data_IF_598589822945
#
_entry.id   IF_598589822945
#
_cell.length_a   1.000
_cell.length_b   1.000
_cell.length_c   1.000
_cell.angle_alpha   90.00
_cell.angle_beta   90.00
_cell.angle_gamma   90.00
#
_symmetry.space_group_name_H-M   'P 1'
#
loop_
_entity.id
_entity.type
_entity.pdbx_description
1 polymer ?
#
# COMPACT_ATOMS: atom_id res chain seq x y z
N UNK A 1 -5.20 11.19 -25.42
CA UNK A 1 -4.24 10.85 -25.12
C UNK A 1 -3.86 9.55 -24.66
N UNK A 2 -2.64 8.55 -25.19
CA UNK A 2 -2.79 6.90 -24.67
C UNK A 2 -1.74 7.54 -23.68
N UNK A 3 -1.34 6.83 -22.73
CA UNK A 3 -0.55 6.54 -21.78
C UNK A 3 0.26 5.13 -21.70
N UNK A 4 1.27 5.05 -21.92
CA UNK A 4 1.53 3.97 -22.06
C UNK A 4 3.08 4.00 -21.33
N UNK A 5 2.75 3.71 -20.29
CA UNK A 5 3.96 3.34 -18.96
C UNK A 5 4.78 2.19 -19.23
N UNK A 6 5.74 2.40 -18.63
CA UNK A 6 6.75 1.26 -17.96
C UNK A 6 6.80 1.21 -16.90
N UNK A 7 6.49 -0.19 -16.05
CA UNK A 7 6.69 -0.64 -15.15
C UNK A 7 7.32 -2.32 -14.73
N UNK A 8 7.45 -2.38 -13.49
CA UNK A 8 8.50 -3.75 -13.43
C UNK A 8 7.44 -4.62 -13.00
N UNK A 9 6.20 -4.52 -12.24
CA UNK A 9 5.25 -5.89 -12.41
C UNK A 9 5.13 -6.53 -13.13
N UNK A 10 4.80 -6.29 -14.48
CA UNK A 10 4.55 -7.02 -15.35
C UNK A 10 6.08 -7.90 -15.93
N UNK A 11 7.01 -7.48 -15.94
CA UNK A 11 8.45 -8.13 -16.14
C UNK A 11 8.69 -8.76 -15.16
N UNK A 12 8.60 -8.61 -13.01
CA UNK A 12 8.46 -9.39 -12.49
C UNK A 12 7.45 -10.76 -12.93
N UNK A 13 6.13 -10.81 -13.09
CA UNK A 13 5.12 -11.78 -12.93
C UNK A 13 5.80 -12.46 -13.94
N UNK A 14 6.13 -12.07 -15.36
CA UNK A 14 6.51 -13.04 -16.62
C UNK A 14 7.79 -13.69 -16.08
N UNK A 15 8.75 -13.05 -15.21
CA UNK A 15 10.05 -13.62 -15.18
C UNK A 15 9.57 -15.27 -13.89
N UNK A 16 8.85 -14.90 -13.32
CA UNK A 16 8.42 -15.70 -11.83
C UNK A 16 7.61 -17.15 -12.85
N UNK A 17 6.49 -16.26 -13.81
CA UNK A 17 6.14 -17.82 -14.85
C UNK A 17 6.93 -18.47 -15.60
N UNK A 18 8.23 -17.69 -16.15
CA UNK A 18 9.03 -18.36 -16.88
C UNK A 18 9.72 -19.50 -15.68
N UNK A 19 10.18 -18.92 -14.70
CA UNK A 19 11.21 -19.82 -13.61
C UNK A 19 10.02 -20.78 -12.87
N UNK A 20 8.50 -20.51 -12.22
CA UNK A 20 8.20 -21.37 -12.05
C UNK A 20 7.45 -22.70 -12.34
N UNK A 21 7.39 -22.10 -14.05
CA UNK A 21 5.80 -22.93 -14.71
C UNK A 21 4.36 -22.03 -14.67
N UNK A 22 4.47 -21.41 -13.37
CA UNK A 22 3.22 -20.94 -13.01
C UNK A 22 2.07 -19.95 -13.54
N UNK A 23 1.19 -20.04 -14.20
CA UNK A 23 0.85 -18.79 -14.72
C UNK A 23 0.39 -17.66 -14.17
N UNK A 24 0.97 -17.18 -13.94
CA UNK A 24 0.97 -15.62 -13.08
C UNK A 24 -0.46 -14.94 -12.90
N UNK A 25 -1.28 -15.58 -13.95
CA UNK A 25 -2.89 -14.84 -13.69
C UNK A 25 -3.91 -15.88 -13.53
N UNK A 26 -3.10 -16.96 -13.33
CA UNK A 26 -4.12 -18.10 -12.70
C UNK A 26 -3.77 -17.96 -11.14
N UNK A 27 -2.74 -17.12 -10.84
CA UNK A 27 -2.62 -17.43 -8.90
C UNK A 27 -3.72 -16.56 -8.67
N UNK A 28 -4.60 -17.38 -7.44
CA UNK A 28 -5.72 -16.80 -7.12
C UNK A 28 -5.26 -15.57 -5.71
N UNK A 29 -6.34 -14.55 -5.86
CA UNK A 29 -6.27 -13.06 -5.09
C UNK A 29 -6.34 -13.07 -3.59
N UNK A 30 -6.89 -14.56 -3.32
CA UNK A 30 -7.62 -14.42 -1.87
C UNK A 30 -6.61 -16.07 -1.55
N UNK A 31 -5.43 -16.49 -1.99
CA UNK A 31 -4.57 -17.72 -1.06
C UNK A 31 -4.43 -17.14 0.36
N UNK A 32 -4.92 -17.94 1.05
CA UNK A 32 -4.41 -17.61 2.79
C UNK A 32 -3.07 -17.03 2.73
N UNK A 33 -2.21 -17.82 2.51
CA UNK A 33 -0.51 -18.29 2.43
C UNK A 33 -0.08 -16.74 2.16
N UNK A 34 -0.52 -16.08 0.58
CA UNK A 34 -0.07 -14.87 0.24
C UNK A 34 -0.73 -13.65 0.81
N UNK A 35 -1.56 -13.79 1.24
CA UNK A 35 -3.10 -12.61 2.10
C UNK A 35 -2.47 -12.72 3.47
N UNK A 36 -1.80 -13.42 4.27
CA UNK A 36 -1.08 -13.58 5.48
C UNK A 36 0.00 -12.55 5.74
N UNK A 37 0.73 -12.49 4.83
CA UNK A 37 1.96 -11.29 4.35
C UNK A 37 2.03 -10.13 4.95
N UNK A 38 0.41 -10.09 4.67
CA UNK A 38 0.21 -8.60 5.29
C UNK A 38 -0.16 -8.15 6.83
N UNK A 39 -0.49 -9.10 7.32
CA UNK A 39 -0.73 -9.06 8.33
C UNK A 39 0.01 -9.68 9.69
N UNK A 40 0.89 -10.83 9.55
CA UNK A 40 2.05 -11.10 9.63
C UNK A 40 3.24 -11.83 8.84
N UNK A 41 4.39 -12.43 9.72
CA UNK A 41 5.31 -12.83 9.03
C UNK A 41 5.10 -14.81 9.22
N UNK A 42 4.14 -15.16 9.79
CA UNK A 42 4.21 -16.69 9.79
C UNK A 42 3.94 -17.82 8.57
N UNK A 43 4.10 -17.43 7.31
CA UNK A 43 4.03 -17.44 6.20
C UNK A 43 5.49 -18.03 5.99
N UNK A 44 6.30 -17.18 6.41
CA UNK A 44 7.71 -16.61 5.78
C UNK A 44 8.24 -17.77 6.68
N UNK A 45 7.87 -18.55 7.78
CA UNK A 45 8.64 -19.55 8.66
C UNK A 45 9.84 -18.16 9.46
N UNK A 46 9.68 -16.94 9.79
CA UNK A 46 11.09 -16.20 10.38
C UNK A 46 9.57 -15.19 11.50
N UNK A 47 10.89 -14.87 12.33
CA UNK A 47 10.17 -14.36 13.60
C UNK A 47 10.56 -12.30 13.09
N UNK A 48 9.61 -11.65 13.54
CA UNK A 48 8.96 -10.41 13.40
C UNK A 48 10.81 -9.57 13.94
N UNK A 49 11.76 -10.17 14.77
CA UNK A 49 12.96 -9.17 15.41
C UNK A 49 13.94 -9.84 13.99
N UNK A 50 13.46 -11.48 13.52
CA UNK A 50 14.40 -11.83 12.11
C UNK A 50 14.26 -10.44 11.48
N UNK A 51 12.89 -10.02 11.22
CA UNK A 51 12.86 -9.43 9.78
C UNK A 51 12.94 -7.64 10.20
N UNK A 52 13.04 -7.16 11.42
CA UNK A 52 12.48 -5.90 11.95
C UNK A 52 11.31 -5.53 11.46
N UNK A 53 10.22 -5.99 11.31
CA UNK A 53 8.95 -5.51 11.17
C UNK A 53 8.39 -6.90 11.60
N UNK A 54 7.02 -6.61 12.08
CA UNK A 54 6.04 -8.13 12.22
C UNK A 54 4.90 -8.29 11.36
N UNK A 55 5.11 -7.57 10.33
CA UNK A 55 4.46 -8.04 8.78
C UNK A 55 5.70 -8.49 7.62
N UNK A 56 4.95 -9.80 6.89
CA UNK A 56 5.97 -10.42 6.01
C UNK A 56 6.17 -9.44 4.50
N UNK A 57 5.54 -7.71 4.10
CA UNK A 57 5.39 -7.42 3.39
C UNK A 57 6.58 -7.13 2.32
N UNK A 58 8.08 -7.21 3.10
CA UNK A 58 9.41 -6.90 2.73
C UNK A 58 9.21 -7.32 1.23
N UNK A 59 9.99 -6.43 -0.04
CA UNK A 59 10.20 -6.56 -1.22
C UNK A 59 8.54 -6.78 -2.15
N UNK A 60 7.68 -6.81 -1.65
CA UNK A 60 6.00 -7.10 -2.52
C UNK A 60 6.11 -5.23 -2.95
N UNK A 61 5.82 -5.27 -4.01
CA UNK A 61 5.39 -3.37 -4.84
C UNK A 61 4.17 -2.79 -3.90
N UNK A 62 4.62 -1.97 -3.41
CA UNK A 62 3.69 -0.90 -2.57
C UNK A 62 3.75 -1.06 -1.01
N UNK A 63 3.63 -2.60 -0.54
CA UNK A 63 3.39 -2.78 0.23
C UNK A 63 4.96 -3.09 1.20
N UNK A 64 5.64 -3.13 0.92
CA UNK A 64 7.69 -3.57 1.20
C UNK A 64 7.73 -2.03 1.76
N UNK A 65 7.01 -0.79 1.06
CA UNK A 65 8.14 0.47 1.98
C UNK A 65 7.85 0.46 3.15
N UNK A 66 8.48 1.32 3.82
CA UNK A 66 8.29 1.26 5.55
C UNK A 66 7.61 1.93 5.81
N UNK A 67 7.12 2.77 4.88
CA UNK A 67 5.70 3.63 5.24
C UNK A 67 4.76 2.70 5.27
N UNK A 68 4.31 2.15 4.28
CA UNK A 68 3.35 0.80 4.22
C UNK A 68 3.46 -0.09 5.10
N UNK A 69 4.24 -0.82 5.54
CA UNK A 69 4.65 -1.61 6.66
C UNK A 69 4.12 -1.17 7.69
N UNK A 70 4.20 0.23 8.48
CA UNK A 70 3.77 0.34 9.40
C UNK A 70 2.14 0.85 9.26
N UNK A 71 1.72 1.17 8.22
CA UNK A 71 0.52 1.25 7.95
C UNK A 71 -0.63 0.00 8.27
N UNK A 72 0.52 -0.91 7.69
CA UNK A 72 -0.06 -2.63 7.91
C UNK A 72 -0.35 -2.83 9.47
N UNK A 73 1.30 -2.81 9.83
CA UNK A 73 0.94 -3.30 11.39
C UNK A 73 0.10 -2.44 12.29
N UNK A 74 -0.32 -1.08 11.72
CA UNK A 74 -1.32 -0.31 12.46
C UNK A 74 -2.97 -0.88 12.81
N UNK A 75 -3.23 -1.73 11.04
CA UNK A 75 -4.17 -2.03 10.90
C UNK A 75 -4.95 -3.57 10.41
N UNK A 76 -4.01 -4.30 10.33
CA UNK A 76 -4.05 -5.54 10.28
C UNK A 76 -4.94 -6.48 8.95
N UNK A 77 -4.58 -6.14 8.02
CA UNK A 77 -5.97 -6.19 6.76
C UNK A 77 -6.03 -7.27 6.83
N UNK A 78 -6.76 -8.16 6.43
CA UNK A 78 -7.20 -9.60 6.07
C UNK A 78 -8.03 -9.78 5.49
N UNK A 79 -8.19 -9.30 4.70
CA UNK A 79 -9.17 -9.33 3.18
C UNK A 79 -8.60 -8.54 2.04
N UNK A 80 -8.87 -9.00 0.95
CA UNK A 80 -8.13 -8.53 -0.42
C UNK A 80 -8.84 -6.69 -0.41
N UNK A 81 -9.90 -6.63 -0.01
CA UNK A 81 -10.63 -5.20 0.07
C UNK A 81 -9.94 -4.66 1.09
N UNK A 82 -9.33 -4.51 2.32
CA UNK A 82 -9.05 -3.46 2.99
C UNK A 82 -7.49 -3.36 2.66
N UNK A 83 -6.86 -4.48 1.71
CA UNK A 83 -5.65 -4.32 1.19
C UNK A 83 -5.53 -3.22 -0.08
N UNK A 84 -6.73 -3.11 -0.54
CA UNK A 84 -6.99 -1.75 -1.85
C UNK A 84 -7.32 -0.60 -1.02
N UNK A 85 -7.83 -0.83 0.36
CA UNK A 85 -7.88 0.47 0.77
C UNK A 85 -6.69 1.01 1.56
N UNK A 86 -6.00 -0.03 2.21
CA UNK A 86 -4.61 0.38 2.54
C UNK A 86 -3.68 1.00 1.09
N UNK A 87 -4.22 0.49 0.42
CA UNK A 87 -3.66 0.85 -1.15
C UNK A 87 -4.01 2.35 -1.36
N UNK A 88 -5.21 2.44 -1.26
CA UNK A 88 -5.42 4.13 -1.81
C UNK A 88 -5.20 4.62 -0.23
N UNK A 89 -4.70 4.63 0.51
CA UNK A 89 -4.39 5.71 1.97
C UNK A 89 -2.95 5.54 1.78
N UNK A 90 -1.97 4.87 1.17
CA UNK A 90 -0.64 4.83 0.90
C UNK A 90 -0.24 6.03 -0.23
N UNK A 91 -0.96 6.15 -1.50
CA UNK A 91 -0.39 7.16 -2.50
C UNK A 91 -1.03 8.19 -2.53
N UNK A 92 -2.53 8.73 -1.60
CA UNK A 92 -2.63 9.89 -1.58
C UNK A 92 -1.51 11.01 -0.69
N UNK A 93 -1.48 12.37 -0.91
CA UNK A 93 -0.56 12.93 0.26
C UNK A 93 -1.86 13.84 0.94
N UNK A 94 -1.60 13.73 2.13
CA UNK A 94 -2.62 14.00 3.03
C UNK A 94 -3.74 13.25 3.57
N UNK A 95 -3.92 11.63 3.08
CA UNK A 95 -4.49 10.44 3.07
C UNK A 95 -4.92 10.23 4.27
N UNK A 96 -3.23 9.36 4.53
CA UNK A 96 -3.00 8.95 5.64
C UNK A 96 -2.80 9.90 6.94
N UNK A 97 -1.45 10.40 7.22
CA UNK A 97 -0.69 11.08 8.24
C UNK A 97 -1.87 12.24 8.26
N UNK A 98 -1.67 12.73 9.57
CA UNK A 98 -2.39 13.88 9.92
C UNK A 98 -4.30 13.94 9.79
N UNK A 99 -4.72 12.45 9.15
CA UNK A 99 -5.65 12.52 8.58
C UNK A 99 -6.75 11.00 9.11
N UNK A 100 -6.76 10.26 8.04
CA UNK A 100 -7.30 8.42 8.46
C UNK A 100 -6.84 7.92 9.40
N UNK A 101 -4.77 8.28 9.56
CA UNK A 101 -4.61 7.44 10.73
C UNK A 101 -4.98 8.08 12.20
N UNK A 102 -5.07 9.41 12.64
CA UNK A 102 -6.22 10.16 13.76
C UNK A 102 -7.45 9.32 13.86
N UNK A 103 -8.25 9.51 13.06
CA UNK A 103 -9.49 8.89 12.59
C UNK A 103 -9.56 7.53 13.25
N UNK A 104 -8.55 6.46 13.04
CA UNK A 104 -8.75 5.07 13.33
C UNK A 104 -8.07 5.42 14.82
N UNK A 105 -6.78 5.77 14.96
CA UNK A 105 -5.99 5.68 16.57
C UNK A 105 -7.00 6.22 17.61
N UNK A 106 -7.64 7.22 17.49
CA UNK A 106 -9.07 7.92 18.48
C UNK A 106 -10.50 6.89 18.55
N UNK A 107 -10.65 5.64 16.88
CA UNK A 107 -11.82 5.22 17.17
C UNK A 107 -12.77 6.13 16.55
N UNK A 108 -13.14 7.37 16.02
CA UNK A 108 -13.89 8.10 15.34
C UNK A 108 -14.26 7.11 14.39
N UNK A 109 -13.27 6.71 13.27
CA UNK A 109 -13.86 5.79 12.35
C UNK A 109 -12.83 4.35 12.33
N UNK A 110 -13.13 3.62 11.81
CA UNK A 110 -12.65 1.99 11.29
C UNK A 110 -11.82 2.35 9.77
N UNK A 111 -11.37 1.30 9.95
CA UNK A 111 -10.33 1.39 8.57
C UNK A 111 -11.50 1.38 7.31
N UNK A 112 -12.52 0.59 7.53
CA UNK A 112 -13.83 0.40 6.29
C UNK A 112 -14.57 1.89 6.35
N UNK A 113 -14.52 2.80 7.21
CA UNK A 113 -15.28 4.24 6.97
C UNK A 113 -14.28 5.19 6.53
N UNK A 114 -12.96 5.15 7.12
CA UNK A 114 -11.89 6.31 6.69
C UNK A 114 -12.34 6.22 4.84
N UNK A 115 -12.20 7.34 3.98
CA UNK A 115 -11.52 7.82 2.57
C UNK A 115 -10.05 7.40 2.51
N UNK A 116 -10.19 6.22 1.72
CA UNK A 116 -9.24 5.92 0.85
C UNK A 116 -9.20 5.49 -0.35
N UNK A 117 -10.34 6.48 -1.33
CA UNK A 117 -10.23 6.41 -2.83
C UNK A 117 -11.06 7.16 -2.68
N UNK A 118 -11.21 8.17 -3.49
CA UNK A 118 -12.20 9.04 -4.40
C UNK A 118 -13.54 8.55 -4.71
N UNK A 119 -13.53 7.01 -5.07
CA UNK A 119 -14.99 6.93 -5.14
C UNK A 119 -15.71 6.32 -4.08
N UNK A 120 -14.42 6.34 -2.61
CA UNK A 120 -15.80 5.98 -1.58
C UNK A 120 -16.46 7.66 -1.10
N UNK A 121 -16.03 8.74 -1.38
CA UNK A 121 -16.14 10.30 -1.22
C UNK A 121 -17.83 10.41 -2.29
N UNK A 122 -17.78 9.98 -3.27
CA UNK A 122 -18.76 10.01 -4.41
C UNK A 122 -20.15 9.09 -4.01
N UNK A 123 -19.73 7.74 -3.34
CA UNK A 123 -20.56 7.02 -3.02
C UNK A 123 -20.61 6.96 -1.76
N UNK A 124 -19.90 7.45 -0.55
CA UNK A 124 -20.28 7.52 0.97
C UNK A 124 -21.31 8.77 0.75
N UNK A 125 -21.33 9.94 -0.62
CA UNK A 125 -22.26 11.42 -0.23
C UNK A 125 -23.35 11.25 -1.04
N UNK A 126 -23.42 9.43 -1.90
CA UNK A 126 -25.15 9.70 -2.58
C UNK A 126 -25.48 8.73 -1.61
N UNK A 127 -24.83 8.32 -0.66
CA UNK A 127 -25.53 7.16 0.51
C UNK A 127 -26.26 8.02 1.54
N UNK A 128 -25.60 9.56 1.61
CA UNK A 128 -25.70 10.00 2.53
C UNK A 128 -27.17 10.96 1.51
N UNK A 129 -27.46 10.78 0.51
CA UNK A 129 -28.27 11.27 0.19
C UNK A 129 -28.60 12.47 -0.95
N UNK A 130 -26.96 13.14 -0.97
CA UNK A 130 -26.25 13.89 -1.87
C UNK A 130 -26.88 13.49 -3.36
N UNK A 131 -27.37 14.28 -4.48
CA UNK A 131 -27.44 13.96 -6.03
C UNK A 131 -26.16 14.13 -6.67
N UNK A 132 -26.11 12.56 -7.14
CA UNK A 132 -25.14 12.08 -8.01
C UNK A 132 -24.49 13.61 -8.98
N UNK A 133 -24.47 14.19 -9.49
CA UNK A 133 -24.05 15.57 -10.02
C UNK A 133 -23.01 16.02 -9.11
N UNK A 134 -23.19 16.61 -7.92
CA UNK A 134 -22.68 17.19 -6.61
C UNK A 134 -21.90 16.30 -6.18
N UNK A 135 -22.08 15.09 -5.62
CA UNK A 135 -21.31 13.96 -5.23
C UNK A 135 -20.07 14.32 -6.14
N UNK A 136 -20.39 13.97 -7.11
CA UNK A 136 -19.10 13.64 -8.22
C UNK A 136 -18.20 14.87 -8.26
N UNK A 137 -18.83 16.19 -8.58
CA UNK A 137 -18.46 17.63 -8.32
C UNK A 137 -16.88 17.71 -7.18
N UNK A 138 -17.74 17.48 -5.95
CA UNK A 138 -17.16 17.41 -4.66
C UNK A 138 -16.26 16.47 -4.92
N UNK A 139 -16.42 15.03 -4.77
CA UNK A 139 -15.10 14.23 -5.28
C UNK A 139 -13.80 14.91 -6.17
N UNK A 140 -14.25 15.34 -7.17
CA UNK A 140 -13.47 15.79 -8.13
C UNK A 140 -12.72 17.24 -7.82
N UNK A 141 -13.09 17.54 -7.19
CA UNK A 141 -12.51 18.82 -6.02
C UNK A 141 -11.45 18.44 -5.26
N UNK A 142 -12.24 17.37 -4.08
CA UNK A 142 -11.27 17.28 -3.31
C UNK A 142 -10.16 16.32 -3.32
N UNK A 143 -10.20 15.34 -4.60
CA UNK A 143 -9.05 14.54 -4.94
C UNK A 143 -8.00 14.99 -5.56
N UNK A 144 -8.06 16.52 -5.98
CA UNK A 144 -7.43 17.58 -6.47
C UNK A 144 -6.65 18.22 -5.52
N UNK A 145 -7.27 18.19 -4.33
CA UNK A 145 -6.65 18.95 -2.98
C UNK A 145 -7.10 20.64 -3.27
N UNK A 146 -8.52 20.27 -3.90
CA UNK A 146 -9.28 22.03 -3.71
C UNK A 146 -9.68 22.25 -2.77
N UNK A 147 -10.12 21.49 -1.88
CA UNK A 147 -11.13 21.22 -0.62
C UNK A 147 -12.38 21.41 -1.10
N UNK A 148 -13.54 21.73 -0.05
CA UNK A 148 -14.50 21.64 -0.46
C UNK A 148 -14.82 23.56 -0.26
N UNK A 149 -16.02 24.03 -0.61
CA UNK A 149 -16.34 25.13 -1.03
C UNK A 149 -17.45 25.38 0.38
N UNK A 150 -17.55 26.59 0.64
CA UNK A 150 -19.06 26.55 1.89
C UNK A 150 -20.40 25.91 1.75
N UNK A 151 -20.33 26.27 0.49
CA UNK A 151 -21.83 25.54 -0.15
C UNK A 151 -21.73 24.29 -0.14
N UNK A 152 -20.42 23.41 -0.40
CA UNK A 152 -20.02 22.37 -0.51
C UNK A 152 -20.34 21.75 0.78
N UNK A 153 -19.67 22.34 1.92
CA UNK A 153 -20.11 22.08 3.74
C UNK A 153 -21.37 22.06 4.19
N UNK A 154 -22.02 22.98 4.17
CA UNK A 154 -23.28 23.43 3.58
C UNK A 154 -23.97 22.59 3.49
N UNK A 155 -24.16 22.14 2.57
CA UNK A 155 -25.09 20.64 1.79
C UNK A 155 -24.49 19.71 2.44
N UNK A 156 -23.33 19.35 2.46
CA UNK A 156 -23.15 17.92 3.53
C UNK A 156 -23.71 17.93 5.07
N UNK A 157 -23.39 19.40 5.43
CA UNK A 157 -24.38 18.92 7.18
C UNK A 157 -25.72 19.25 7.27
N UNK A 158 -26.38 19.52 6.08
CA UNK A 158 -27.83 19.70 5.82
C UNK A 158 -28.47 18.02 5.22
N UNK A 159 -27.10 17.08 4.96
CA UNK A 159 -27.36 15.59 4.49
C UNK A 159 -26.60 14.84 5.98
N UNK A 160 -26.79 15.50 6.91
CA UNK A 160 -25.92 14.73 8.14
C UNK A 160 -24.90 13.97 8.28
N UNK A 161 -24.34 14.69 6.95
CA UNK A 161 -22.61 14.37 6.52
C UNK A 161 -21.60 14.46 7.79
N UNK A 162 -21.28 13.80 8.56
CA UNK A 162 -20.23 13.61 10.15
C UNK A 162 -19.17 15.30 9.60
N UNK A 163 -18.90 16.03 10.63
CA UNK A 163 -18.24 16.85 10.25
C UNK A 163 -16.46 16.37 10.36
N UNK A 164 -16.18 14.92 10.70
CA UNK A 164 -14.97 14.27 10.66
C UNK A 164 -14.73 14.02 9.19
N UNK A 165 -15.66 13.68 8.67
CA UNK A 165 -15.95 13.72 7.24
C UNK A 165 -15.10 14.50 6.22
N UNK A 166 -16.24 15.81 6.63
CA UNK A 166 -15.75 17.32 5.89
C UNK A 166 -14.47 17.34 6.28
N UNK A 167 -13.96 17.40 7.25
CA UNK A 167 -12.55 17.99 7.53
C UNK A 167 -11.70 17.22 6.96
N UNK A 168 -12.10 15.85 6.94
CA UNK A 168 -11.03 14.83 6.16
C UNK A 168 -11.35 15.19 4.26
N UNK A 169 -12.21 15.58 4.09
CA UNK A 169 -12.15 16.11 2.75
C UNK A 169 -11.42 17.70 2.25
N UNK A 170 -11.32 17.75 3.63
CA UNK A 170 -10.24 19.72 3.48
C UNK A 170 -8.64 19.09 3.43
N UNK A 171 -8.47 18.39 4.29
CA UNK A 171 -7.09 17.89 4.28
C UNK A 171 -6.01 17.50 2.88
N UNK A 172 -7.38 16.22 2.39
CA UNK A 172 -6.53 15.40 1.25
C UNK A 172 -6.23 16.37 -0.02
N UNK A 173 -5.29 16.22 -0.54
CA UNK A 173 -4.38 17.17 -1.33
C UNK A 173 -4.61 15.95 -2.79
N UNK A 174 -4.28 14.97 -2.98
CA UNK A 174 -4.52 14.13 -4.02
C UNK A 174 -4.85 12.56 -3.91
N UNK A 175 -6.26 11.94 -4.14
CA UNK A 175 -6.10 10.91 -4.31
C UNK A 175 -6.86 9.78 -5.39
N UNK A 176 -6.16 8.52 -5.22
CA UNK A 176 -6.26 7.08 -5.94
C UNK A 176 -7.71 6.87 -6.54
N UNK A 177 -8.05 6.46 -8.04
CA UNK A 177 -9.22 6.25 -8.17
C UNK A 177 -9.13 4.42 -7.30
N UNK A 178 -10.46 3.75 -6.97
CA UNK A 178 -10.21 2.53 -6.41
C UNK A 178 -9.80 1.21 -7.61
N UNK A 179 -10.07 1.61 -8.50
CA UNK A 179 -9.80 -0.10 -9.85
C UNK A 179 -8.17 0.45 -9.74
N UNK A 180 -7.82 1.62 -9.86
CA UNK A 180 -6.61 1.52 -9.85
C UNK A 180 -5.76 0.81 -8.56
N UNK A 181 -6.05 0.58 -7.20
CA UNK A 181 -5.27 0.75 -6.15
C UNK A 181 -5.93 -0.85 -6.01
N UNK A 182 -6.96 -1.25 -6.75
CA UNK A 182 -7.48 -2.60 -7.09
C UNK A 182 -6.16 -3.43 -7.72
N UNK A 183 -5.90 -2.55 -9.19
CA UNK A 183 -4.96 -3.14 -9.94
C UNK A 183 -3.53 -3.48 -9.80
N UNK A 184 -3.03 -2.39 -8.26
CA UNK A 184 -1.78 -2.83 -8.05
C UNK A 184 -1.94 -3.76 -6.86
N UNK A 185 -2.82 -3.85 -6.13
CA UNK A 185 -3.11 -4.83 -5.01
C UNK A 185 -3.16 -6.61 -5.72
N UNK A 186 -3.89 -6.63 -7.35
CA UNK A 186 -3.90 -8.00 -7.96
C UNK A 186 -2.44 -8.15 -8.11
N UNK A 187 -1.48 -7.58 -8.40
CA UNK A 187 -0.27 -7.46 -8.79
C UNK A 187 0.43 -8.01 -7.39
N UNK A 188 0.84 -7.25 -6.34
CA UNK A 188 1.16 -7.15 -5.47
C UNK A 188 0.95 -8.77 -4.56
N UNK A 189 -0.47 -8.65 -4.63
CA UNK A 189 -0.81 -10.02 -3.88
C UNK A 189 -0.13 -11.46 -5.25
N UNK A 190 -0.68 -11.45 -6.31
CA UNK A 190 0.13 -12.48 -7.25
C UNK A 190 1.43 -12.67 -7.21
N UNK A 191 2.12 -11.48 -6.92
CA UNK A 191 3.96 -11.43 -6.24
C UNK A 191 4.00 -12.36 -5.33
N UNK A 192 2.94 -11.95 -4.05
CA UNK A 192 3.33 -12.51 -2.76
C UNK A 192 2.71 -13.96 -2.92
N UNK A 193 1.94 -14.43 -3.76
CA UNK A 193 2.20 -16.00 -3.89
C UNK A 193 3.27 -16.42 -4.39
N UNK A 194 4.47 -16.12 -5.20
CA UNK A 194 5.39 -16.54 -5.13
C UNK A 194 6.52 -16.25 -4.68
N UNK A 195 6.71 -15.12 -3.73
CA UNK A 195 6.84 -15.02 -2.29
C UNK A 195 6.83 -16.47 -1.13
N UNK A 196 6.21 -16.71 -1.18
CA UNK A 196 5.82 -17.77 -0.06
C UNK A 196 5.76 -19.19 -0.98
N UNK A 197 5.28 -19.51 -1.84
CA UNK A 197 5.19 -21.01 -2.82
C UNK A 197 6.58 -21.02 -3.63
N UNK A 198 7.03 -19.93 -3.59
CA UNK A 198 8.17 -20.32 -4.50
C UNK A 198 9.91 -18.99 -4.24
N UNK A 199 9.82 -19.15 -2.88
CA UNK A 199 10.92 -17.89 -2.61
C UNK A 199 12.02 -17.88 -3.04
N UNK A 200 12.76 -18.72 -3.51
CA UNK A 200 14.06 -18.71 -4.54
C UNK A 200 14.08 -18.22 -5.58
N UNK A 201 12.79 -17.95 -6.63
CA UNK A 201 12.33 -17.63 -7.68
C UNK A 201 11.87 -15.92 -7.39
N UNK A 202 11.25 -16.02 -6.17
CA UNK A 202 10.89 -14.62 -6.10
C UNK A 202 12.29 -13.67 -5.86
N UNK A 203 12.64 -14.25 -4.71
CA UNK A 203 13.60 -13.27 -4.40
C UNK A 203 15.34 -13.40 -5.47
N UNK A 204 15.35 -14.29 -6.48
CA UNK A 204 15.99 -13.73 -7.64
C UNK A 204 15.62 -13.03 -8.60
N UNK A 205 14.57 -13.21 -9.03
CA UNK A 205 13.37 -12.13 -9.66
C UNK A 205 13.96 -10.59 -8.65
N UNK A 206 13.60 -10.18 -7.85
CA UNK A 206 13.86 -9.40 -7.00
C UNK A 206 14.96 -8.40 -7.26
N UNK A 207 16.21 -9.60 -6.99
CA UNK A 207 17.44 -9.07 -7.60
C UNK A 207 17.78 -9.03 -8.95
N UNK A 208 17.44 -9.54 -9.78
CA UNK A 208 16.98 -9.22 -11.46
C UNK A 208 16.63 -7.78 -11.88
N UNK A 209 15.22 -7.66 -11.44
CA UNK A 209 14.66 -6.53 -11.70
C UNK A 209 14.57 -5.18 -10.95
N UNK A 210 14.28 -5.39 -9.86
CA UNK A 210 14.48 -4.27 -8.53
C UNK A 210 15.10 -3.78 -7.73
N UNK A 211 16.24 -4.52 -7.36
CA UNK A 211 17.49 -3.91 -6.77
C UNK A 211 18.03 -3.07 -7.92
N UNK A 212 17.96 -1.69 -7.12
CA UNK A 212 19.02 -0.60 -8.05
C UNK A 212 20.33 -1.01 -7.43
N UNK A 213 20.76 -1.39 -6.77
CA UNK A 213 21.99 -1.43 -5.97
C UNK A 213 22.13 -2.51 -4.76
N UNK A 214 22.92 -3.17 -5.63
CA UNK A 214 24.28 -4.67 -4.96
C UNK A 214 25.32 -4.53 -4.70
N UNK A 215 25.31 -5.15 -3.20
CA UNK A 215 27.10 -5.48 -2.90
C UNK A 215 27.44 -6.74 -2.51
N UNK A 216 27.99 -7.46 -3.52
CA UNK A 216 28.24 -8.79 -3.95
C UNK A 216 29.22 -8.94 -2.45
N UNK A 217 29.83 -8.09 -1.85
CA UNK A 217 30.11 -8.40 -0.13
C UNK A 217 29.24 -8.81 0.81
N UNK A 218 27.94 -8.87 0.33
CA UNK A 218 27.02 -9.13 1.31
C UNK A 218 26.37 -10.71 1.11
N UNK A 219 26.86 -11.21 0.16
CA UNK A 219 26.34 -12.84 -0.19
C UNK A 219 27.63 -13.39 0.69
N UNK A 220 28.34 -13.43 1.13
CA UNK A 220 29.60 -13.88 1.93
C UNK A 220 29.15 -13.63 3.78
N UNK A 221 27.53 -12.67 4.30
CA UNK A 221 27.68 -12.70 5.17
C UNK A 221 26.67 -13.82 5.73
N UNK A 222 26.32 -13.93 6.92
CA UNK A 222 25.45 -14.55 7.68
C UNK A 222 24.07 -14.09 7.90
N UNK A 223 23.10 -14.09 8.56
CA UNK A 223 22.24 -13.71 8.88
C UNK A 223 22.61 -12.27 10.11
N UNK A 224 23.57 -12.94 11.23
CA UNK A 224 23.70 -11.85 11.96
C UNK A 224 24.71 -10.33 11.46
N UNK A 225 25.77 -11.14 10.19
CA UNK A 225 26.27 -9.94 9.57
C UNK A 225 25.16 -9.11 8.95
N UNK A 226 24.54 -9.77 7.89
CA UNK A 226 23.06 -8.81 7.09
C UNK A 226 22.71 -8.04 7.76
N UNK A 227 22.21 -8.39 8.87
CA UNK A 227 21.29 -7.31 10.46
C UNK A 227 22.51 -6.10 10.74
N UNK A 228 23.74 -6.46 10.93
CA UNK A 228 24.70 -5.47 11.20
C UNK A 228 24.69 -4.76 10.47
N UNK A 229 25.16 -5.25 9.53
CA UNK A 229 25.22 -4.18 8.20
C UNK A 229 23.66 -3.28 7.95
N UNK A 230 23.12 -3.92 7.66
CA UNK A 230 21.31 -3.07 7.55
C UNK A 230 21.43 -2.10 8.38
N UNK A 231 21.90 -2.21 10.00
CA UNK A 231 21.79 -1.37 10.94
C UNK A 231 22.44 -0.31 10.46
N UNK A 232 24.08 -0.50 10.52
CA UNK A 232 25.17 0.48 9.78
C UNK A 232 24.28 1.23 8.74
N UNK A 233 24.06 1.01 8.39
CA UNK A 233 22.99 1.95 6.60
C UNK A 233 21.96 2.83 7.36
N UNK A 234 21.02 2.31 8.11
CA UNK A 234 19.89 2.66 8.53
C UNK A 234 20.32 3.98 9.72
N UNK A 235 21.25 3.74 10.55
CA UNK A 235 21.89 4.38 11.62
C UNK A 235 22.41 5.79 11.65
N UNK A 236 22.48 6.18 10.43
CA UNK A 236 22.83 8.00 9.75
C UNK A 236 21.94 8.61 9.78
N UNK A 237 21.62 9.72 10.18
CA UNK A 237 20.79 10.21 10.38
C UNK A 237 20.42 11.26 8.80
N UNK A 238 21.89 11.13 8.34
CA UNK A 238 22.48 12.02 6.97
C UNK A 238 22.54 10.47 5.74
N UNK A 239 22.02 9.39 6.65
CA UNK A 239 22.30 8.29 5.33
C UNK A 239 21.50 8.53 4.16
N UNK A 240 22.58 8.39 2.88
CA UNK A 240 22.26 8.72 1.19
C UNK A 240 21.66 7.91 0.75
N UNK A 241 20.70 8.10 -0.15
CA UNK A 241 19.59 7.95 -0.55
C UNK A 241 20.31 6.44 -1.57
N UNK A 242 21.61 6.21 -1.54
CA UNK A 242 22.40 4.97 -1.96
C UNK A 242 22.30 3.80 -0.50
N UNK A 243 22.55 4.60 0.56
CA UNK A 243 22.47 3.54 1.30
C UNK A 243 21.51 2.79 2.08
N UNK A 244 20.05 3.62 1.94
CA UNK A 244 18.74 3.34 2.32
C UNK A 244 18.11 2.58 1.23
N UNK A 245 18.90 2.67 -0.17
CA UNK A 245 18.34 1.76 -1.51
C UNK A 245 19.04 0.54 -0.91
N UNK A 246 20.29 0.45 -0.87
CA UNK A 246 20.83 -1.02 -0.43
C UNK A 246 20.62 -1.53 1.16
N UNK A 247 20.01 -0.55 1.71
CA UNK A 247 19.39 -1.19 3.46
C UNK A 247 18.23 -1.93 3.26
N UNK A 248 17.49 -2.15 2.47
CA UNK A 248 16.22 -2.30 2.17
C UNK A 248 16.07 -3.41 0.79
#
# INVERSE_FOLDING_TARGET
KLDLLGHDDPTVLRLLERMTGVPALSVPCDDPAALSLFSGCEALGLGAEELGTSVGSIALPEFGTRFVRQMLEATRPRTFAELVRISGLSHGTDVWTHNADELIRSGRATLREVIATRDDIMLNLIHYGLAPKQAFQITEQVRKGKGLKPDDESEMRAHSVPDWYIDSCQKIQYMFPKAHAAAYVIMAVRIAYFKVHHPAAFYATYLSVRAEEFDASLTTLDAAGMQQRREQLEAPRDATARDRSLAT
#
